data_IF_948422728046
#
_entry.id   IF_948422728046
#
_cell.length_a   1.000
_cell.length_b   1.000
_cell.length_c   1.000
_cell.angle_alpha   90.00
_cell.angle_beta   90.00
_cell.angle_gamma   90.00
#
_symmetry.space_group_name_H-M   'P 1'
#
loop_
_entity.id
_entity.type
_entity.pdbx_description
1 polymer ?
#
# COMPACT_ATOMS: atom_id res chain seq x y z
N UNK A 1 9.18 -14.22 -13.11
CA UNK A 1 7.94 -13.00 -12.22
C UNK A 1 8.38 -12.62 -11.38
N UNK A 2 9.15 -11.28 -11.27
CA UNK A 2 9.66 -10.89 -10.34
C UNK A 2 8.87 -10.54 -9.13
N UNK A 3 9.27 -11.29 -8.24
CA UNK A 3 9.11 -11.72 -6.68
C UNK A 3 8.91 -9.79 -5.88
N UNK A 4 8.90 -9.28 -6.51
CA UNK A 4 8.62 -7.91 -5.71
C UNK A 4 8.23 -7.69 -4.82
N UNK A 5 8.13 -6.98 -3.69
CA UNK A 5 7.20 -6.89 -2.27
C UNK A 5 6.90 -8.48 -1.83
N UNK A 6 7.64 -9.15 -1.94
CA UNK A 6 7.30 -10.64 -1.17
C UNK A 6 7.34 -9.98 0.77
N UNK A 7 6.49 -10.80 1.54
CA UNK A 7 6.25 -10.52 2.70
C UNK A 7 6.05 -11.75 3.38
N UNK A 8 6.39 -12.57 4.77
CA UNK A 8 6.11 -13.38 4.99
C UNK A 8 4.64 -13.28 5.86
N UNK A 9 4.13 -12.11 6.07
CA UNK A 9 2.90 -11.49 6.73
C UNK A 9 2.17 -11.35 6.07
N UNK A 10 0.72 -11.44 6.42
CA UNK A 10 -0.39 -11.08 5.46
C UNK A 10 -0.77 -9.15 6.27
N UNK A 11 -0.75 -8.71 6.01
CA UNK A 11 -1.42 -7.34 6.26
C UNK A 11 -2.67 -7.11 6.78
N UNK A 12 -2.97 -6.59 7.88
CA UNK A 12 -4.17 -6.83 8.64
C UNK A 12 -4.44 -5.38 8.98
N UNK A 13 -5.22 -4.74 8.48
CA UNK A 13 -5.21 -3.17 9.07
C UNK A 13 -6.67 -3.14 9.96
N UNK A 14 -6.79 -3.89 11.00
CA UNK A 14 -7.77 -3.75 11.81
C UNK A 14 -8.70 -2.34 12.62
N UNK A 15 -7.52 -1.73 12.32
CA UNK A 15 -8.28 -0.11 12.75
C UNK A 15 -9.21 0.42 12.17
N UNK A 16 -8.77 0.47 10.92
CA UNK A 16 -9.14 0.98 9.98
C UNK A 16 -10.53 -0.16 9.11
N UNK A 17 -10.02 -1.38 9.36
CA UNK A 17 -11.06 -2.52 8.42
C UNK A 17 -10.61 -3.26 9.23
N UNK A 18 -11.49 -3.55 10.35
CA UNK A 18 -12.17 -4.34 11.16
C UNK A 18 -12.52 -5.77 10.66
N UNK A 19 -13.45 -5.46 9.83
CA UNK A 19 -13.39 -6.56 8.70
C UNK A 19 -12.75 -7.59 7.93
N UNK A 20 -11.73 -6.33 7.72
CA UNK A 20 -10.81 -6.69 6.45
C UNK A 20 -11.15 -5.87 4.98
N UNK A 21 -10.46 -5.96 4.09
CA UNK A 21 -10.70 -4.99 3.17
C UNK A 21 -11.57 -5.67 1.75
N UNK A 22 -11.58 -6.82 1.83
CA UNK A 22 -12.87 -7.48 0.85
C UNK A 22 -13.96 -7.33 1.59
N UNK A 23 -14.58 -6.74 3.10
CA UNK A 23 -15.86 -6.99 3.12
C UNK A 23 -16.46 -5.25 3.11
N UNK A 24 -15.35 -4.06 2.87
CA UNK A 24 -15.87 -2.92 3.12
C UNK A 24 -16.30 -2.06 1.44
N UNK A 25 -15.87 -3.07 0.38
CA UNK A 25 -16.31 -2.79 -0.46
C UNK A 25 -15.30 -1.79 -1.38
N UNK A 26 -14.70 -0.76 -0.63
CA UNK A 26 -13.98 0.08 -1.49
C UNK A 26 -12.78 -0.56 -2.15
N UNK A 27 -12.75 -2.02 -2.20
CA UNK A 27 -11.29 -2.50 -2.82
C UNK A 27 -12.01 -3.35 -3.65
N UNK A 28 -11.52 -4.11 -4.81
CA UNK A 28 -12.13 -5.38 -5.62
C UNK A 28 -11.44 -6.67 -4.89
N UNK A 29 -11.50 -7.97 -4.83
CA UNK A 29 -11.18 -9.26 -4.25
C UNK A 29 -9.86 -8.96 -4.54
N UNK A 30 -9.26 -8.89 -5.51
CA UNK A 30 -7.81 -8.74 -6.36
C UNK A 30 -7.19 -7.54 -5.49
N UNK A 31 -7.64 -6.77 -5.31
CA UNK A 31 -6.95 -5.33 -4.69
C UNK A 31 -6.45 -5.81 -2.96
N UNK A 32 -7.91 -6.24 -2.54
CA UNK A 32 -7.82 -6.57 -1.47
C UNK A 32 -6.94 -7.89 -0.89
N UNK A 33 -7.01 -8.83 -1.65
CA UNK A 33 -5.64 -9.92 -1.19
C UNK A 33 -4.02 -8.87 -1.87
N UNK A 34 -4.57 -8.30 -2.80
CA UNK A 34 -3.10 -7.84 -2.98
C UNK A 34 -2.44 -7.09 -1.57
N UNK A 35 -3.69 -5.95 -1.25
CA UNK A 35 -2.85 -5.99 0.20
C UNK A 35 -2.84 -6.55 1.24
N UNK A 36 -3.23 -7.50 0.92
CA UNK A 36 -3.42 -8.24 2.35
C UNK A 36 -1.66 -9.50 2.42
N UNK A 37 -1.80 -9.42 0.93
CA UNK A 37 -0.40 -9.26 0.30
C UNK A 37 1.05 -8.82 0.55
N UNK A 38 1.01 -8.23 0.22
CA UNK A 38 1.89 -6.99 -0.11
C UNK A 38 1.93 -5.66 1.05
N UNK A 39 0.94 -5.61 1.75
CA UNK A 39 0.97 -4.57 2.39
C UNK A 39 1.55 -4.03 3.75
N UNK A 40 2.43 -5.44 3.99
CA UNK A 40 3.50 -4.96 5.47
C UNK A 40 4.39 -4.55 4.17
N UNK A 41 4.78 -5.09 2.94
CA UNK A 41 6.06 -4.17 2.34
C UNK A 41 5.74 -3.06 1.99
N UNK A 42 4.94 -2.80 1.37
CA UNK A 42 4.53 -1.47 1.16
C UNK A 42 4.35 -0.11 2.29
N UNK A 43 3.97 -0.86 3.26
CA UNK A 43 4.09 -0.03 5.11
C UNK A 43 5.33 -0.02 5.28
N UNK A 44 6.30 -0.82 5.15
CA UNK A 44 7.67 -0.75 5.74
C UNK A 44 8.36 0.21 4.68
N UNK A 45 8.00 0.27 3.13
CA UNK A 45 8.69 1.18 2.17
C UNK A 45 8.09 2.48 2.28
N UNK A 46 6.42 2.64 2.52
CA UNK A 46 6.06 3.64 2.80
C UNK A 46 7.10 4.43 4.07
N UNK A 47 7.37 3.90 4.83
CA UNK A 47 7.64 4.00 5.96
C UNK A 47 9.22 4.73 6.77
N UNK A 48 9.94 3.67 5.19
CA UNK A 48 11.24 3.97 4.88
C UNK A 48 12.00 3.15 5.92
N UNK A 49 11.27 2.04 6.35
CA UNK A 49 11.78 0.87 7.56
C UNK A 49 12.82 0.25 7.02
N UNK A 50 12.08 -0.19 5.53
CA UNK A 50 12.76 -1.01 4.21
C UNK A 50 13.23 -0.51 3.55
N UNK A 51 14.62 -0.50 3.01
CA UNK A 51 15.44 0.18 1.48
C UNK A 51 14.70 -0.93 0.26
N UNK A 52 14.50 0.27 -0.27
CA UNK A 52 13.38 -0.40 -1.99
C UNK A 52 14.84 -0.69 -2.79
N UNK A 53 14.96 -2.38 -2.69
CA UNK A 53 16.04 -3.05 -3.43
C UNK A 53 15.87 -3.36 -4.57
N UNK A 54 14.69 -3.47 -5.35
CA UNK A 54 13.80 -3.62 -6.54
C UNK A 54 13.74 -2.29 -7.36
N UNK A 55 13.54 -2.08 -8.82
CA UNK A 55 13.31 -0.95 -9.35
C UNK A 55 11.41 -0.94 -9.36
N UNK A 56 10.49 -1.61 -9.08
CA UNK A 56 9.57 -1.77 -9.01
C UNK A 56 9.36 -0.81 -6.86
N UNK A 57 10.33 -1.44 -6.28
CA UNK A 57 10.02 -0.67 -4.95
C UNK A 57 10.57 0.80 -4.70
N UNK A 58 11.64 1.30 -5.84
CA UNK A 58 11.85 2.34 -5.45
C UNK A 58 11.11 2.98 -6.28
N UNK A 59 10.50 2.84 -7.40
CA UNK A 59 8.81 3.72 -8.35
C UNK A 59 7.84 3.79 -7.59
N UNK A 60 7.19 2.76 -6.44
CA UNK A 60 6.71 2.51 -5.84
C UNK A 60 7.06 4.00 -4.41
N UNK A 61 8.15 3.95 -3.27
CA UNK A 61 8.46 4.80 -2.62
C UNK A 61 8.58 6.45 -3.33
N UNK A 62 8.94 6.66 -4.97
CA UNK A 62 8.55 7.97 -5.74
C UNK A 62 6.98 8.12 -5.34
N UNK A 63 6.09 7.21 -6.07
CA UNK A 63 5.15 7.09 -5.86
C UNK A 63 4.43 7.82 -4.75
N UNK A 64 4.56 7.02 -3.72
CA UNK A 64 4.30 7.10 -2.50
C UNK A 64 4.47 9.03 -2.09
N UNK A 65 5.58 9.12 -2.23
CA UNK A 65 6.21 10.71 -1.85
C UNK A 65 5.25 11.71 -3.07
N UNK A 66 4.34 11.19 -4.43
CA UNK A 66 3.76 12.27 -4.96
C UNK A 66 4.41 12.64 -6.02
N UNK A 67 6.33 12.07 -6.26
CA UNK A 67 6.94 12.47 -7.53
C UNK A 67 6.80 11.55 -8.78
N UNK A 68 5.56 10.24 -8.33
CA UNK A 68 5.18 9.80 -10.04
C UNK A 68 3.67 9.20 -9.79
N UNK A 69 3.12 9.08 -10.64
CA UNK A 69 1.93 8.42 -10.72
C UNK A 69 1.59 6.89 -10.39
N UNK A 70 0.87 6.49 -9.74
CA UNK A 70 0.67 5.13 -9.58
C UNK A 70 0.36 4.21 -11.17
N UNK A 71 1.45 3.35 -11.68
CA UNK A 71 1.02 2.59 -12.36
C UNK A 71 0.75 1.13 -12.49
N UNK A 72 1.66 0.77 -11.40
CA UNK A 72 0.83 -0.68 -11.10
C UNK A 72 -0.26 -0.87 -10.24
N UNK A 73 -0.74 -1.88 -10.53
CA UNK A 73 -1.93 -1.93 -9.53
C UNK A 73 -1.71 -1.98 -8.31
N UNK A 74 -0.29 -2.75 -7.65
CA UNK A 74 -0.19 -2.21 -6.58
C UNK A 74 0.22 -1.02 -5.60
N UNK A 75 0.95 -0.01 -6.94
CA UNK A 75 1.19 1.32 -6.34
C UNK A 75 -0.52 2.26 -6.20
N UNK A 76 -1.54 1.60 -7.05
CA UNK A 76 -2.97 2.36 -6.83
C UNK A 76 -3.60 1.84 -5.70
N UNK A 77 -3.27 0.81 -5.43
CA UNK A 77 -4.00 0.41 -4.25
C UNK A 77 -3.49 0.86 -3.07
N UNK A 78 -2.12 0.85 -3.12
CA UNK A 78 -1.63 1.41 -1.60
C UNK A 78 -2.24 2.90 -1.64
N UNK A 79 -1.78 3.36 -2.49
CA UNK A 79 -2.27 5.03 -2.45
C UNK A 79 -3.83 4.97 -2.51
N UNK A 80 -4.55 4.10 -3.22
CA UNK A 80 -6.16 4.56 -2.71
C UNK A 80 -5.99 4.07 -1.10
N UNK A 81 -5.87 2.92 -0.49
CA UNK A 81 -5.27 2.57 1.00
C UNK A 81 -5.49 3.81 2.07
N UNK A 82 -3.95 4.44 1.55
CA UNK A 82 -3.33 5.56 2.59
C UNK A 82 -4.14 6.75 1.95
N UNK A 83 -4.70 6.94 0.69
CA UNK A 83 -5.94 7.95 1.04
C UNK A 83 -7.25 7.90 1.67
N UNK A 84 -7.61 6.79 1.73
CA UNK A 84 -8.40 6.25 3.12
C UNK A 84 -7.73 6.61 4.68
N UNK A 85 -6.70 5.96 4.85
CA UNK A 85 -6.89 5.72 5.83
C UNK A 85 -5.44 7.04 6.65
N UNK A 86 -4.94 7.56 5.73
CA UNK A 86 -4.43 8.67 5.88
C UNK A 86 -4.83 10.21 5.69
N UNK A 87 -6.44 10.33 5.37
CA UNK A 87 -7.71 10.83 5.31
C UNK A 87 -7.16 11.83 6.80
N UNK A 88 -6.44 13.53 6.61
CA UNK A 88 -5.97 13.97 7.32
C UNK A 88 -7.15 14.96 7.94
N UNK A 89 -7.25 15.00 8.22
CA UNK A 89 -7.65 16.52 9.30
C UNK A 89 -6.72 17.25 9.02
N UNK A 90 -6.64 18.21 7.79
CA UNK A 90 -5.72 19.19 6.80
C UNK A 90 -5.03 19.94 8.30
N UNK A 91 -3.33 19.29 8.30
CA UNK A 91 -2.70 20.03 8.76
C UNK A 91 -1.72 20.62 7.47
N UNK A 92 -2.26 21.01 7.06
CA UNK A 92 -1.49 22.37 5.76
C UNK A 92 -1.10 23.01 6.90
N UNK A 93 -0.11 23.52 7.20
CA UNK A 93 0.73 24.67 7.83
C UNK A 93 -0.11 25.78 7.72
#
# INVERSE_FOLDING_TARGET
MAESFTTTNRFFDNKHYPRGFSRHGDFTIKEAQLLERHGYAFNELDLGKREPATEDEKQFVSVCRGEREPQSDAERVWIKYMARIKRPKRFHT
#
